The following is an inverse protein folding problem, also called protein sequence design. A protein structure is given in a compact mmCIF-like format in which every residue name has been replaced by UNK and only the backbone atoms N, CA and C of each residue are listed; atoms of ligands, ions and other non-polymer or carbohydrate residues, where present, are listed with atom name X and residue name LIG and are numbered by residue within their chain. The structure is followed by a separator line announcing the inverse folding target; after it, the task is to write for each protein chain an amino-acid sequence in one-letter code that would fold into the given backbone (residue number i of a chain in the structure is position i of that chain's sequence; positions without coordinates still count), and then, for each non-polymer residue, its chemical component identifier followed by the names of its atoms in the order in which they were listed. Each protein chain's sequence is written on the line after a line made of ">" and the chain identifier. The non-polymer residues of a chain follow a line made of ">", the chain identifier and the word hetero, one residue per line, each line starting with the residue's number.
data_IF_711704122582
#
_entry.id   IF_711704122582
#
_cell.length_a   1.000
_cell.length_b   1.000
_cell.length_c   1.000
_cell.angle_alpha   90.00
_cell.angle_beta   90.00
_cell.angle_gamma   90.00
#
_symmetry.space_group_name_H-M   'P 1'
#
loop_
_entity.id
_entity.type
_entity.pdbx_description
1 polymer ?
#
# COMPACT_ATOMS: atom_id res chain seq x y z
N UNK A 1 -20.17 -42.94 47.34
CA UNK A 1 -19.76 -42.92 45.99
C UNK A 1 -19.72 -41.86 45.47
N UNK A 2 -20.24 -40.85 45.50
CA UNK A 2 -20.52 -39.21 44.45
C UNK A 2 -19.03 -38.98 44.72
N UNK A 3 -18.40 -38.76 45.55
CA UNK A 3 -17.18 -37.77 45.84
C UNK A 3 -15.71 -38.65 45.18
N UNK A 4 -15.93 -40.09 44.84
CA UNK A 4 -14.75 -40.41 44.31
C UNK A 4 -14.88 -40.20 42.75
N UNK A 5 -15.94 -40.36 42.24
CA UNK A 5 -16.32 -39.71 40.94
C UNK A 5 -15.61 -38.39 40.42
N UNK A 6 -15.79 -37.43 41.14
CA UNK A 6 -15.67 -35.88 41.30
C UNK A 6 -14.03 -35.62 41.08
N UNK A 7 -13.57 -36.72 41.71
CA UNK A 7 -11.87 -36.62 41.99
C UNK A 7 -10.99 -37.39 40.93
N UNK A 8 -11.77 -38.42 40.38
CA UNK A 8 -11.24 -39.18 39.13
C UNK A 8 -11.49 -38.40 37.92
N UNK A 9 -12.65 -37.66 37.77
CA UNK A 9 -12.90 -36.86 37.10
C UNK A 9 -11.46 -35.53 36.83
N UNK A 10 -11.58 -34.89 38.26
CA UNK A 10 -10.77 -33.58 38.54
C UNK A 10 -9.25 -34.29 37.87
N UNK A 11 -8.79 -35.32 37.83
CA UNK A 11 -7.16 -35.99 38.20
C UNK A 11 -7.27 -36.34 36.29
N UNK A 12 -8.12 -36.71 35.88
CA UNK A 12 -8.26 -37.34 34.39
C UNK A 12 -8.15 -35.68 33.41
N UNK A 13 -8.95 -34.75 34.05
CA UNK A 13 -8.66 -33.44 33.09
C UNK A 13 -7.34 -32.55 33.39
N UNK A 14 -6.80 -32.91 34.68
CA UNK A 14 -5.54 -32.02 34.85
C UNK A 14 -3.99 -32.72 34.06
N UNK A 15 -4.24 -34.01 33.90
CA UNK A 15 -3.35 -35.07 32.99
C UNK A 15 -3.47 -35.04 31.71
N UNK A 16 -4.84 -34.37 30.67
CA UNK A 16 -4.94 -33.96 29.54
C UNK A 16 -4.89 -33.08 29.30
N UNK A 17 -5.17 -32.11 29.98
CA UNK A 17 -4.43 -30.67 30.26
C UNK A 17 -2.11 -30.76 29.94
N UNK A 18 -2.25 -31.17 30.81
CA UNK A 18 -0.55 -31.73 30.63
C UNK A 18 -0.23 -32.46 29.53
N UNK A 19 -0.95 -33.33 29.02
CA UNK A 19 -0.93 -33.97 27.61
C UNK A 19 -0.30 -32.80 26.69
N UNK A 20 -1.40 -32.21 26.31
CA UNK A 20 -2.21 -31.60 25.38
C UNK A 20 -0.93 -30.28 25.51
N UNK A 21 -0.45 -29.28 26.75
CA UNK A 21 0.76 -28.97 26.72
C UNK A 21 2.17 -29.52 26.00
N UNK A 22 2.42 -30.40 26.12
CA UNK A 22 3.18 -31.22 26.07
C UNK A 22 3.55 -31.08 24.55
N UNK A 23 2.64 -31.39 24.26
CA UNK A 23 2.83 -31.17 22.29
C UNK A 23 2.46 -29.99 21.75
N UNK A 24 1.92 -29.09 22.46
CA UNK A 24 1.56 -27.91 22.02
C UNK A 24 3.68 -27.16 22.23
N UNK A 25 4.10 -27.72 23.33
CA UNK A 25 5.57 -27.57 23.46
C UNK A 25 6.46 -28.03 22.28
N UNK A 26 6.30 -29.23 21.96
CA UNK A 26 7.00 -30.17 20.87
C UNK A 26 6.58 -29.51 19.48
N UNK A 27 5.54 -29.05 19.33
CA UNK A 27 4.80 -28.84 17.78
C UNK A 27 4.36 -27.45 17.91
N UNK A 28 5.41 -26.42 17.80
CA UNK A 28 4.06 -25.12 18.61
C UNK A 28 3.56 -24.86 17.30
N UNK A 29 4.00 -24.72 15.66
CA UNK A 29 3.55 -24.48 14.36
C UNK A 29 2.78 -25.71 14.13
N UNK A 30 2.29 -26.71 14.52
CA UNK A 30 1.39 -27.66 13.79
C UNK A 30 -0.03 -27.02 13.91
N UNK A 31 -0.86 -27.12 12.53
CA UNK A 31 -2.10 -26.92 12.79
C UNK A 31 -2.55 -27.39 13.71
N UNK A 32 -3.73 -26.93 14.31
CA UNK A 32 -4.70 -27.21 15.45
C UNK A 32 -5.63 -28.77 15.24
N UNK A 33 -6.09 -29.13 14.40
CA UNK A 33 -6.57 -30.00 13.75
C UNK A 33 -5.47 -31.09 13.65
N UNK A 34 -4.52 -31.08 13.57
CA UNK A 34 -2.97 -31.93 12.70
C UNK A 34 -2.75 -32.35 14.21
N UNK A 35 -2.93 -31.67 15.44
CA UNK A 35 -2.03 -31.51 16.40
C UNK A 35 -2.96 -32.41 17.24
N UNK A 36 -4.17 -32.22 17.05
CA UNK A 36 -5.46 -33.11 17.89
C UNK A 36 -5.32 -34.23 17.71
N UNK A 37 -5.49 -34.80 16.34
CA UNK A 37 -5.31 -36.07 15.83
C UNK A 37 -4.29 -36.92 16.60
N UNK A 38 -2.95 -36.05 16.17
CA UNK A 38 -1.67 -36.66 16.74
C UNK A 38 -2.18 -37.01 18.08
N UNK A 39 -2.25 -36.27 19.29
CA UNK A 39 -2.87 -36.57 20.76
C UNK A 39 -3.84 -37.51 20.84
N UNK A 40 -4.61 -37.35 20.17
CA UNK A 40 -5.83 -38.65 20.31
C UNK A 40 -5.23 -40.05 19.90
N UNK A 41 -4.61 -40.40 18.74
CA UNK A 41 -4.07 -41.47 18.02
C UNK A 41 -3.11 -42.26 19.51
N UNK A 42 -2.39 -40.62 19.87
CA UNK A 42 -1.08 -41.56 20.85
C UNK A 42 -1.20 -41.52 22.37
N UNK A 43 -2.73 -40.92 22.69
CA UNK A 43 -3.17 -40.78 24.05
C UNK A 43 -4.96 -41.13 24.14
N UNK A 44 -5.34 -42.65 23.27
CA UNK A 44 -6.94 -42.68 23.50
C UNK A 44 -7.32 -43.42 24.86
N UNK A 45 -6.65 -43.45 25.96
CA UNK A 45 -6.71 -43.55 27.95
C UNK A 45 -7.12 -42.22 27.65
N UNK A 46 -6.85 -41.16 27.37
CA UNK A 46 -7.02 -39.85 28.19
C UNK A 46 -8.24 -39.05 27.32
N UNK A 47 -8.00 -39.10 26.26
CA UNK A 47 -9.46 -38.51 25.06
C UNK A 47 -9.61 -39.60 24.53
N UNK A 48 -11.84 -39.49 24.93
CA UNK A 48 -12.34 -40.49 24.44
C UNK A 48 -13.02 -40.33 23.06
N UNK A 49 -12.55 -38.85 22.48
CA UNK A 49 -12.54 -38.62 21.00
C UNK A 49 -12.09 -37.82 20.17
N UNK A 50 -11.88 -37.48 19.16
CA UNK A 50 -10.56 -36.71 18.69
C UNK A 50 -11.47 -35.31 18.59
N UNK A 51 -12.84 -35.09 19.07
CA UNK A 51 -13.51 -33.96 18.88
C UNK A 51 -13.24 -33.22 20.78
N UNK A 52 -12.78 -34.28 21.58
CA UNK A 52 -12.40 -33.60 22.97
C UNK A 52 -10.99 -33.14 22.99
N UNK A 53 -10.16 -33.69 22.35
CA UNK A 53 -8.62 -33.43 21.74
C UNK A 53 -8.92 -31.93 21.13
N UNK A 54 -9.13 -32.12 20.06
CA UNK A 54 -9.13 -30.69 19.08
C UNK A 54 -9.91 -29.49 20.03
N UNK A 55 -11.01 -29.28 20.61
CA UNK A 55 -11.60 -28.39 21.26
C UNK A 55 -10.34 -28.20 22.89
N UNK A 56 -9.83 -28.85 22.94
CA UNK A 56 -8.46 -28.95 24.44
C UNK A 56 -7.86 -27.48 23.35
N UNK A 57 -6.72 -28.18 22.28
CA UNK A 57 -6.07 -27.63 21.71
C UNK A 57 -6.19 -25.83 21.16
N UNK A 58 -7.41 -26.38 20.65
CA UNK A 58 -8.29 -24.99 20.48
C UNK A 58 -8.07 -23.75 21.42
N UNK A 59 -8.82 -24.72 22.90
CA UNK A 59 -8.67 -23.85 23.71
C UNK A 59 -7.71 -23.05 24.26
N UNK A 60 -6.51 -23.79 24.24
CA UNK A 60 -4.80 -23.68 24.90
C UNK A 60 -3.90 -22.71 23.96
N UNK A 61 -5.04 -22.73 22.89
CA UNK A 61 -4.15 -21.73 21.98
C UNK A 61 -4.93 -20.38 21.87
N UNK A 62 -6.01 -20.04 22.48
CA UNK A 62 -6.78 -18.92 22.40
C UNK A 62 -7.86 -19.07 21.70
N UNK A 63 -7.61 -20.20 20.35
CA UNK A 63 -8.94 -20.39 19.32
C UNK A 63 -10.39 -20.30 19.86
N UNK A 64 -11.21 -19.95 21.26
CA UNK A 64 -11.84 -20.74 21.51
C UNK A 64 -12.51 -19.26 22.35
N UNK A 65 -13.63 -18.53 21.74
CA UNK A 65 -14.09 -17.11 22.53
C UNK A 65 -13.02 -16.24 23.17
N UNK A 66 -13.86 -14.95 23.09
CA UNK A 66 -13.24 -13.99 23.50
C UNK A 66 -12.51 -13.96 24.83
N UNK A 67 -13.07 -14.41 25.93
CA UNK A 67 -12.27 -14.76 27.12
C UNK A 67 -11.11 -14.87 27.28
N UNK A 68 -11.36 -15.96 26.56
CA UNK A 68 -9.78 -16.99 26.39
C UNK A 68 -8.84 -16.41 25.33
N UNK A 69 -9.23 -16.00 24.18
CA UNK A 69 -8.38 -14.48 23.71
C UNK A 69 -8.00 -14.03 24.39
N UNK A 70 -8.12 -13.82 25.08
CA UNK A 70 -7.81 -12.00 25.84
C UNK A 70 -6.85 -12.76 26.90
N UNK A 71 -7.30 -13.80 27.68
CA UNK A 71 -6.18 -14.52 28.92
C UNK A 71 -5.05 -14.92 28.10
N UNK A 72 -5.05 -15.93 26.81
CA UNK A 72 -3.93 -16.43 26.31
C UNK A 72 -3.39 -14.17 25.63
N UNK A 73 -3.16 -13.84 25.30
CA UNK A 73 -2.84 -12.41 24.75
C UNK A 73 -2.24 -11.76 25.88
N UNK A 74 -3.57 -11.75 27.04
CA UNK A 74 -2.62 -10.92 28.06
C UNK A 74 -1.88 -12.12 29.13
N UNK A 75 -0.21 -11.54 29.02
CA UNK A 75 0.77 -12.33 29.30
C UNK A 75 0.80 -12.71 30.57
N UNK A 76 0.20 -13.51 31.40
CA UNK A 76 0.25 -14.07 32.61
C UNK A 76 0.52 -15.16 32.82
N UNK A 77 0.26 -16.28 31.67
CA UNK A 77 0.22 -17.39 31.41
C UNK A 77 1.80 -18.02 31.28
N UNK A 78 2.43 -18.43 31.85
CA UNK A 78 3.90 -19.02 32.08
C UNK A 78 3.96 -19.51 30.36
N UNK A 79 3.54 -20.26 30.16
CA UNK A 79 3.82 -21.02 28.80
C UNK A 79 3.42 -19.97 27.51
N UNK A 80 2.73 -18.93 27.90
CA UNK A 80 3.09 -18.15 26.52
C UNK A 80 3.94 -17.42 26.64
N UNK A 81 4.42 -17.09 28.10
CA UNK A 81 5.95 -16.39 28.76
C UNK A 81 7.06 -17.44 27.83
N UNK A 82 7.14 -18.58 28.15
CA UNK A 82 7.90 -19.05 27.54
C UNK A 82 8.08 -19.77 26.00
N UNK A 83 7.22 -19.98 25.18
CA UNK A 83 7.13 -19.66 24.03
C UNK A 83 7.64 -18.25 23.06
N UNK A 84 7.12 -16.84 23.86
CA UNK A 84 7.54 -15.62 23.37
C UNK A 84 8.92 -16.00 23.20
N UNK A 85 9.51 -15.88 24.71
CA UNK A 85 11.03 -16.24 25.12
C UNK A 85 12.10 -17.30 24.05
N UNK A 86 11.40 -18.51 23.61
CA UNK A 86 11.85 -19.17 22.94
C UNK A 86 12.25 -18.81 21.81
N UNK A 87 10.87 -17.65 21.20
CA UNK A 87 10.97 -17.21 19.35
C UNK A 87 12.14 -15.79 19.80
N UNK A 88 12.18 -15.30 20.94
CA UNK A 88 13.21 -13.88 21.21
C UNK A 88 14.66 -14.27 21.01
N UNK A 89 14.72 -16.44 21.80
CA UNK A 89 16.44 -16.35 21.90
C UNK A 89 16.71 -16.84 20.73
N UNK A 90 16.07 -16.62 19.01
CA UNK A 90 16.57 -16.89 17.87
C UNK A 90 17.96 -16.20 17.43
N UNK A 91 19.19 -16.69 18.11
CA UNK A 91 20.19 -15.71 17.63
C UNK A 91 20.21 -15.30 16.30
N UNK A 92 19.64 -15.81 15.27
CA UNK A 92 19.48 -14.96 13.60
C UNK A 92 18.33 -14.19 13.88
N UNK A 93 18.90 -12.92 13.83
CA UNK A 93 18.05 -11.87 13.07
C UNK A 93 17.98 -12.02 11.80
N UNK A 94 16.14 -11.83 11.25
CA UNK A 94 15.79 -11.59 10.01
C UNK A 94 17.12 -10.46 8.97
N UNK A 95 17.39 -11.02 8.13
CA UNK A 95 18.32 -10.03 7.41
C UNK A 95 17.33 -8.62 7.09
N UNK A 96 17.86 -8.00 6.96
CA UNK A 96 17.27 -6.34 6.80
C UNK A 96 16.85 -6.38 5.23
N UNK A 97 14.96 -5.86 5.34
CA UNK A 97 14.46 -5.83 4.33
C UNK A 97 14.84 -4.41 3.26
N UNK A 98 14.98 -5.09 1.99
CA UNK A 98 14.89 -4.03 0.98
C UNK A 98 13.84 -3.30 0.30
N UNK A 99 13.27 -4.24 1.10
CA UNK A 99 11.23 -3.54 0.34
C UNK A 99 11.13 -2.17 0.73
N UNK A 100 10.83 -1.12 -0.61
CA UNK A 100 10.43 -0.08 -0.32
C UNK A 100 9.12 -0.06 0.11
N UNK A 101 8.63 0.62 1.14
CA UNK A 101 7.55 0.84 1.34
C UNK A 101 7.01 2.03 0.30
N UNK A 102 5.46 2.07 -0.14
CA UNK A 102 4.70 3.07 -1.12
C UNK A 102 4.68 3.96 -0.11
N UNK A 103 5.09 5.17 -0.47
CA UNK A 103 4.95 6.42 -0.06
C UNK A 103 3.42 7.07 -0.04
N UNK A 104 2.89 7.29 1.28
CA UNK A 104 1.60 8.02 1.64
C UNK A 104 1.44 9.62 1.52
N UNK A 105 0.72 9.92 0.48
CA UNK A 105 0.50 11.12 0.66
C UNK A 105 -0.94 11.85 0.51
N UNK A 106 -1.44 12.26 1.78
CA UNK A 106 -2.64 12.70 2.15
C UNK A 106 -3.00 14.25 2.16
N UNK A 107 -4.12 14.78 1.42
CA UNK A 107 -4.11 16.45 1.49
C UNK A 107 -4.49 16.89 3.11
N UNK A 108 -4.26 17.98 3.43
CA UNK A 108 -4.87 18.59 4.35
C UNK A 108 -6.17 18.61 4.95
N UNK A 109 -6.49 18.48 5.79
CA UNK A 109 -8.46 18.44 6.20
C UNK A 109 -8.55 19.42 6.03
N UNK A 110 -8.17 20.83 5.84
CA UNK A 110 -9.18 21.98 5.39
C UNK A 110 -9.26 21.52 3.18
N UNK A 111 -8.58 21.09 3.17
CA UNK A 111 -9.08 20.62 1.58
C UNK A 111 -10.36 20.17 1.05
N UNK A 112 -11.19 21.16 0.84
CA UNK A 112 -12.21 20.38 0.62
C UNK A 112 -13.14 20.49 -1.03
N UNK A 113 -12.25 21.42 -1.72
CA UNK A 113 -12.40 21.10 -3.34
C UNK A 113 -11.48 20.96 -3.93
N UNK A 114 -10.91 19.75 -4.73
CA UNK A 114 -9.90 19.23 -5.21
C UNK A 114 -9.94 19.34 -6.57
N UNK A 115 -9.10 20.48 -7.14
CA UNK A 115 -9.33 20.40 -9.23
C UNK A 115 -8.17 19.30 -8.81
N UNK A 116 -8.53 18.80 -9.94
CA UNK A 116 -8.10 16.93 -10.37
C UNK A 116 -7.82 17.11 -11.92
N UNK A 117 -6.96 16.76 -12.46
CA UNK A 117 -6.59 16.64 -13.48
C UNK A 117 -4.93 16.28 -14.24
N UNK A 118 -4.93 16.09 -15.20
CA UNK A 118 -3.78 14.74 -15.73
C UNK A 118 -3.82 14.50 -17.14
N UNK A 119 -2.85 13.96 -17.89
CA UNK A 119 -2.84 13.31 -18.63
C UNK A 119 -2.85 14.80 -19.93
N UNK A 120 -2.26 15.90 -19.76
CA UNK A 120 -1.76 16.54 -20.53
C UNK A 120 -0.96 16.93 -21.54
N UNK A 121 -0.05 16.13 -21.46
CA UNK A 121 0.80 15.52 -22.58
C UNK A 121 1.28 16.68 -23.17
N UNK A 122 1.80 17.92 -22.89
CA UNK A 122 2.56 18.90 -23.10
C UNK A 122 4.07 18.92 -24.00
N UNK A 123 4.11 18.98 -25.29
CA UNK A 123 3.07 20.01 -26.06
C UNK A 123 2.17 20.04 -26.80
N UNK A 124 1.38 18.44 -26.62
CA UNK A 124 0.10 18.24 -27.44
C UNK A 124 -1.22 18.16 -26.79
N UNK A 125 -1.05 19.28 -25.89
CA UNK A 125 -2.59 19.53 -25.43
C UNK A 125 -3.41 20.66 -26.06
N UNK A 126 -4.61 20.81 -25.48
CA UNK A 126 -6.13 21.02 -26.12
C UNK A 126 -5.82 22.63 -25.21
N UNK A 127 -5.40 23.80 -25.60
CA UNK A 127 -5.41 24.70 -24.87
C UNK A 127 -7.01 25.43 -24.37
N UNK A 128 -7.91 24.90 -25.13
CA UNK A 128 -9.60 25.55 -25.36
C UNK A 128 -10.15 24.32 -24.28
N UNK A 129 -9.71 23.31 -23.99
CA UNK A 129 -9.90 22.54 -22.59
C UNK A 129 -9.47 22.67 -21.73
N UNK A 130 -8.10 22.85 -21.41
CA UNK A 130 -7.51 23.43 -20.16
C UNK A 130 -8.06 25.17 -19.55
N UNK A 131 -8.23 25.94 -20.61
CA UNK A 131 -9.09 26.95 -20.33
C UNK A 131 -10.07 26.87 -19.39
N UNK A 132 -11.45 26.03 -20.11
CA UNK A 132 -12.23 25.83 -19.82
C UNK A 132 -12.48 25.05 -18.43
N UNK A 133 -11.28 24.13 -18.56
CA UNK A 133 -11.31 23.47 -17.14
C UNK A 133 -10.43 24.41 -16.02
N UNK A 134 -9.92 25.60 -16.18
CA UNK A 134 -9.31 25.79 -15.46
C UNK A 134 -10.51 27.31 -15.07
N UNK A 135 -11.27 27.65 -15.71
CA UNK A 135 -12.54 28.76 -15.68
C UNK A 135 -13.55 27.58 -14.60
N UNK A 136 -13.14 26.49 -14.76
CA UNK A 136 -14.56 25.72 -14.10
C UNK A 136 -13.92 25.95 -12.98
N UNK A 137 -12.32 25.39 -12.72
CA UNK A 137 -11.99 25.26 -11.00
C UNK A 137 -12.02 26.88 -10.28
N UNK A 138 -12.56 27.96 -11.19
CA UNK A 138 -12.06 29.55 -10.75
C UNK A 138 -13.83 29.29 -9.52
N UNK A 139 -14.73 29.23 -11.17
CA UNK A 139 -15.84 29.17 -10.71
C UNK A 139 -16.38 28.75 -9.24
N UNK A 140 -16.04 27.17 -9.19
CA UNK A 140 -16.17 26.16 -7.95
C UNK A 140 -15.21 26.55 -6.84
N UNK A 141 -14.61 27.71 -7.10
CA UNK A 141 -13.58 28.12 -6.29
C UNK A 141 -12.88 26.94 -5.42
N UNK A 142 -12.14 26.06 -6.40
CA UNK A 142 -11.45 25.36 -5.59
C UNK A 142 -10.03 25.31 -4.76
N UNK A 143 -9.99 24.63 -3.17
CA UNK A 143 -9.01 25.36 -3.05
C UNK A 143 -7.59 24.85 -2.45
N UNK A 144 -7.58 23.47 -3.81
CA UNK A 144 -6.12 22.88 -3.91
C UNK A 144 -6.33 22.43 -5.64
N UNK A 145 -5.15 22.04 -5.92
CA UNK A 145 -5.09 21.64 -7.42
C UNK A 145 -4.25 20.64 -7.61
N UNK A 146 -4.50 19.40 -8.00
CA UNK A 146 -3.76 18.60 -8.12
C UNK A 146 -3.81 18.19 -9.84
N UNK A 147 -2.22 17.88 -9.90
CA UNK A 147 -2.02 17.70 -11.50
C UNK A 147 -1.44 16.37 -10.99
N UNK A 148 -2.52 15.37 -11.62
CA UNK A 148 -2.56 13.57 -11.19
C UNK A 148 -1.39 13.00 -12.80
N UNK A 149 0.09 13.56 -13.08
CA UNK A 149 0.43 12.42 -14.13
C UNK A 149 0.21 13.42 -15.38
N UNK A 150 1.64 12.60 -16.30
CA UNK A 150 1.50 12.82 -17.77
C UNK A 150 1.26 14.18 -18.04
N UNK A 151 1.72 15.12 -17.26
CA UNK A 151 1.67 16.42 -18.08
C UNK A 151 2.76 16.64 -18.69
N UNK A 152 4.07 15.75 -19.23
CA UNK A 152 4.85 15.99 -20.23
C UNK A 152 4.64 14.53 -20.88
N UNK A 153 4.96 15.10 -22.10
CA UNK A 153 4.86 13.22 -23.17
C UNK A 153 5.97 12.88 -23.06
N UNK A 154 6.86 13.64 -22.93
CA UNK A 154 8.20 12.89 -23.27
C UNK A 154 8.22 12.29 -24.67
N UNK A 155 8.05 12.75 -25.48
CA UNK A 155 8.22 12.55 -26.62
C UNK A 155 9.35 11.57 -27.18
N UNK A 156 10.04 12.17 -27.22
CA UNK A 156 11.33 11.66 -27.39
C UNK A 156 11.99 10.37 -26.91
N UNK A 157 11.57 10.37 -25.50
CA UNK A 157 11.81 9.28 -24.77
C UNK A 157 11.31 7.93 -24.42
N UNK A 158 10.07 8.10 -25.71
CA UNK A 158 9.19 6.90 -25.90
C UNK A 158 9.92 5.47 -26.33
N UNK A 159 9.37 4.32 -26.05
CA UNK A 159 10.18 3.38 -27.21
C UNK A 159 9.46 3.27 -28.25
N UNK A 160 8.40 3.57 -28.64
CA UNK A 160 7.58 4.05 -29.63
C UNK A 160 8.83 4.37 -30.75
N UNK A 161 8.53 4.09 -32.27
CA UNK A 161 9.10 4.59 -33.66
C UNK A 161 8.64 6.32 -33.09
N UNK A 162 9.78 6.96 -33.06
CA UNK A 162 9.27 8.45 -33.37
C UNK A 162 10.60 9.56 -34.28
N UNK A 163 9.43 10.47 -34.46
CA UNK A 163 9.71 11.45 -35.79
C UNK A 163 10.80 12.68 -34.55
N UNK A 164 12.39 12.68 -34.90
CA UNK A 164 13.18 13.62 -34.03
C UNK A 164 12.62 15.26 -34.69
N UNK A 165 12.22 15.34 -35.28
CA UNK A 165 11.56 16.19 -36.31
C UNK A 165 10.36 16.84 -35.64
N UNK A 166 9.36 16.17 -34.55
CA UNK A 166 8.06 16.51 -34.25
C UNK A 166 7.95 17.59 -33.29
N UNK A 167 9.23 16.94 -31.94
CA UNK A 167 9.54 18.06 -30.55
C UNK A 167 11.11 17.96 -30.30
N UNK A 168 11.81 18.30 -30.11
CA UNK A 168 13.39 18.24 -29.47
C UNK A 168 12.80 18.75 -27.71
N UNK A 169 13.69 17.52 -27.09
CA UNK A 169 13.47 17.64 -25.70
C UNK A 169 13.64 18.67 -24.84
N UNK A 170 14.66 19.69 -25.25
CA UNK A 170 14.90 20.65 -24.64
C UNK A 170 13.29 21.80 -24.67
N UNK A 171 12.75 21.75 -25.87
CA UNK A 171 11.47 22.79 -25.77
C UNK A 171 10.20 22.42 -25.07
N UNK A 172 9.93 20.78 -25.35
CA UNK A 172 9.23 20.02 -24.09
C UNK A 172 9.50 20.72 -23.01
N UNK A 173 10.65 20.52 -21.95
CA UNK A 173 10.67 20.92 -21.30
C UNK A 173 10.57 22.46 -20.59
N UNK A 174 10.64 23.20 -21.45
CA UNK A 174 10.46 25.22 -21.50
C UNK A 174 9.65 25.36 -21.68
N UNK A 175 8.30 24.24 -22.57
CA UNK A 175 6.61 23.81 -22.66
C UNK A 175 6.19 23.83 -21.03
N UNK A 176 6.98 23.01 -20.30
CA UNK A 176 6.67 22.19 -19.29
C UNK A 176 6.40 23.35 -18.18
N UNK A 177 7.50 24.04 -18.09
CA UNK A 177 7.98 25.57 -17.23
C UNK A 177 7.47 26.37 -17.37
N UNK A 178 6.55 27.12 -18.37
CA UNK A 178 5.38 27.74 -19.01
C UNK A 178 4.63 27.63 -18.08
N UNK A 179 3.89 26.43 -18.82
CA UNK A 179 2.86 25.80 -18.20
C UNK A 179 2.58 25.81 -16.48
N UNK A 180 3.93 25.59 -15.72
CA UNK A 180 3.81 25.52 -14.50
C UNK A 180 3.51 27.24 -14.22
N UNK A 181 4.64 27.67 -14.85
CA UNK A 181 4.13 29.14 -14.53
C UNK A 181 2.59 29.65 -14.59
N UNK A 182 2.23 29.25 -15.43
CA UNK A 182 0.78 30.03 -16.08
C UNK A 182 -0.06 29.08 -15.11
N UNK A 183 0.11 28.03 -14.68
CA UNK A 183 -1.28 27.33 -13.29
C UNK A 183 -0.89 28.84 -12.30
N UNK A 184 0.64 28.85 -11.93
CA UNK A 184 0.88 29.52 -10.30
C UNK A 184 0.53 30.70 -10.88
N UNK A 185 0.62 31.67 -11.91
CA UNK A 185 -0.07 32.97 -11.90
C UNK A 185 -1.25 33.18 -11.76
N UNK A 186 -2.24 32.09 -12.66
CA UNK A 186 -3.80 31.97 -12.62
C UNK A 186 -4.02 31.69 -11.00
N UNK A 187 -3.33 31.10 -10.30
CA UNK A 187 -3.62 30.45 -8.82
C UNK A 187 -2.47 30.86 -7.85
N UNK A 188 -2.76 32.16 -7.66
CA UNK A 188 -1.60 32.69 -7.00
C UNK A 188 -1.22 32.07 -5.23
N UNK A 189 -2.83 31.73 -4.94
CA UNK A 189 -2.77 31.60 -3.27
C UNK A 189 -2.79 30.27 -3.01
N UNK A 190 -3.48 29.29 -4.08
CA UNK A 190 -3.99 27.81 -3.73
C UNK A 190 -2.82 26.66 -4.22
N UNK A 191 -2.67 26.18 -3.30
CA UNK A 191 -1.64 24.87 -3.02
C UNK A 191 -1.70 24.03 -3.77
N UNK A 192 -0.89 23.75 -5.08
CA UNK A 192 -0.34 23.37 -6.17
C UNK A 192 0.32 22.06 -5.51
N UNK A 193 -0.27 20.69 -6.50
CA UNK A 193 0.05 19.49 -5.97
C UNK A 193 0.74 18.81 -7.39
N UNK A 194 1.93 17.91 -7.57
CA UNK A 194 2.09 17.36 -8.44
C UNK A 194 2.82 15.78 -8.56
N UNK A 195 2.01 14.84 -8.70
CA UNK A 195 2.41 13.82 -9.00
C UNK A 195 3.10 13.33 -10.82
N UNK A 196 3.63 12.50 -10.68
CA UNK A 196 4.02 12.04 -11.93
C UNK A 196 3.82 10.84 -12.17
N UNK A 197 4.14 11.02 -13.65
CA UNK A 197 2.74 9.67 -14.37
C UNK A 197 4.27 8.81 -15.22
N UNK A 198 3.46 7.64 -16.28
CA UNK A 198 4.07 6.91 -16.96
C UNK A 198 5.11 7.34 -17.80
N UNK A 199 4.87 8.70 -18.33
CA UNK A 199 5.37 9.65 -19.39
C UNK A 199 6.35 10.27 -18.68
N UNK A 200 6.41 10.93 -17.91
CA UNK A 200 7.55 11.45 -16.70
C UNK A 200 8.29 10.45 -16.65
N UNK A 201 7.85 9.79 -16.31
CA UNK A 201 8.82 8.30 -15.69
C UNK A 201 9.93 7.43 -16.93
N UNK A 202 9.50 8.07 -18.02
CA UNK A 202 10.65 8.30 -19.10
C UNK A 202 11.96 8.11 -18.96
N UNK A 203 11.54 9.76 -18.44
CA UNK A 203 13.00 10.56 -18.38
C UNK A 203 13.71 9.87 -17.59
N UNK A 204 13.13 9.34 -15.97
CA UNK A 204 14.01 8.46 -15.00
C UNK A 204 14.56 6.94 -15.24
N UNK A 205 13.45 6.55 -16.29
CA UNK A 205 14.17 5.14 -16.98
C UNK A 205 14.63 5.41 -18.05
N UNK A 206 15.07 6.55 -19.03
CA UNK A 206 16.08 6.74 -19.39
C UNK A 206 17.66 7.02 -18.98
N UNK A 207 17.80 7.78 -17.89
CA UNK A 207 18.50 7.79 -17.26
C UNK A 207 19.17 6.63 -16.20
N UNK A 208 18.56 5.22 -16.34
CA UNK A 208 18.74 4.24 -15.85
C UNK A 208 19.49 2.93 -16.76
N UNK A 209 18.26 3.24 -17.95
CA UNK A 209 19.24 2.75 -18.80
C UNK A 209 20.82 3.21 -19.65
N UNK A 210 21.09 4.64 -19.52
CA UNK A 210 21.38 5.33 -20.46
C UNK A 210 22.71 6.19 -20.00
N UNK A 211 22.30 6.55 -18.98
CA UNK A 211 22.98 7.09 -18.03
C UNK A 211 23.17 7.27 -16.45
N UNK A 212 22.98 5.85 -15.79
CA UNK A 212 22.91 5.23 -14.85
C UNK A 212 23.72 6.26 -13.57
N UNK A 213 24.80 6.87 -14.19
CA UNK A 213 25.72 7.90 -13.27
C UNK A 213 24.96 8.63 -12.86
N UNK A 214 24.29 9.59 -13.41
CA UNK A 214 23.38 10.51 -13.19
C UNK A 214 22.28 10.75 -12.37
N UNK A 215 22.16 9.47 -11.91
CA UNK A 215 20.69 9.29 -11.02
C UNK A 215 21.22 9.72 -9.73
N UNK A 216 22.31 9.93 -9.46
CA UNK A 216 22.72 10.36 -8.07
C UNK A 216 22.59 11.68 -7.55
N UNK A 217 22.87 12.31 -8.90
CA UNK A 217 22.88 13.92 -9.72
C UNK A 217 21.25 15.37 -9.36
N UNK A 218 21.14 15.48 -8.44
CA UNK A 218 20.16 16.21 -8.17
C UNK A 218 19.81 17.35 -9.23
N UNK A 219 20.57 17.39 -9.85
CA UNK A 219 20.80 18.25 -11.15
C UNK A 219 20.06 17.60 -12.03
N UNK A 220 19.56 15.79 -12.19
CA UNK A 220 19.04 15.14 -13.36
C UNK A 220 17.57 15.08 -12.41
N UNK A 221 17.08 15.70 -11.35
CA UNK A 221 15.53 15.20 -10.85
C UNK A 221 14.71 15.91 -11.62
N UNK A 222 13.51 15.25 -11.89
CA UNK A 222 12.50 16.25 -12.69
C UNK A 222 12.25 17.36 -11.97
N UNK A 223 11.61 17.64 -10.89
CA UNK A 223 11.33 18.51 -9.94
C UNK A 223 12.43 19.35 -10.03
N UNK A 224 14.15 19.14 -10.01
CA UNK A 224 14.81 20.43 -10.62
C UNK A 224 14.84 21.08 -11.53
N UNK A 225 14.74 20.01 -12.33
CA UNK A 225 14.98 20.11 -14.12
C UNK A 225 13.66 21.43 -14.33
N UNK A 226 12.29 20.38 -13.86
CA UNK A 226 11.00 21.55 -14.26
C UNK A 226 11.08 22.79 -13.27
N UNK A 227 12.00 23.15 -12.28
CA UNK A 227 12.00 24.25 -11.22
C UNK A 227 10.57 24.22 -10.57
N UNK A 228 10.37 22.70 -10.36
CA UNK A 228 8.69 22.81 -9.61
C UNK A 228 8.58 23.72 -8.48
N UNK A 229 9.94 23.68 -7.42
CA UNK A 229 10.01 24.40 -6.39
C UNK A 229 9.94 26.45 -6.25
N UNK A 230 10.23 26.85 -7.84
CA UNK A 230 10.21 28.03 -7.96
C UNK A 230 8.84 28.60 -8.22
N UNK A 231 7.92 27.48 -8.39
CA UNK A 231 6.75 27.95 -9.23
C UNK A 231 5.70 27.08 -7.38
N UNK A 232 6.44 27.36 -6.07
CA UNK A 232 5.72 26.91 -5.21
C UNK A 232 4.74 25.67 -5.33
N UNK A 233 4.94 24.84 -6.17
CA UNK A 233 4.14 23.32 -6.22
C UNK A 233 4.62 22.65 -5.53
N UNK A 234 4.20 21.70 -4.43
CA UNK A 234 4.58 20.56 -4.08
C UNK A 234 4.55 19.28 -4.81
N UNK A 235 5.87 18.86 -5.07
CA UNK A 235 6.53 17.46 -5.80
C UNK A 235 6.09 16.66 -5.37
N UNK A 236 4.87 15.36 -5.33
CA UNK A 236 4.81 14.13 -4.69
C UNK A 236 5.56 13.16 -5.58
N UNK A 237 6.07 12.40 -4.53
CA UNK A 237 7.19 11.41 -5.19
C UNK A 237 6.37 10.22 -6.05
N UNK A 238 7.02 9.75 -6.88
CA UNK A 238 6.26 8.46 -7.90
C UNK A 238 5.26 7.56 -7.17
N UNK A 239 4.49 6.95 -7.89
CA UNK A 239 3.87 5.93 -7.24
C UNK A 239 3.76 6.38 -5.84
N UNK A 240 3.45 7.13 -4.99
CA UNK A 240 2.67 7.56 -3.54
C UNK A 240 0.99 7.33 -3.69
N UNK A 241 0.84 6.51 -2.80
CA UNK A 241 -0.39 6.44 -2.60
C UNK A 241 -1.30 7.74 -2.24
N UNK A 242 -1.85 8.80 -3.04
CA UNK A 242 -2.45 9.80 -3.10
C UNK A 242 -4.21 9.72 -2.05
N UNK A 243 -3.91 10.21 -0.95
CA UNK A 243 -5.32 10.12 -0.44
C UNK A 243 -6.08 11.80 -0.27
N UNK A 244 -7.50 11.61 -0.42
CA UNK A 244 -8.29 12.96 -0.54
C UNK A 244 -9.38 12.36 0.32
N UNK A 245 -9.87 12.77 1.44
CA UNK A 245 -10.89 12.09 1.97
C UNK A 245 -11.28 10.67 1.67
N UNK A 246 -12.26 10.20 1.50
CA UNK A 246 -12.15 8.63 1.40
C UNK A 246 -11.82 8.04 -0.14
N UNK A 247 -11.33 8.88 -0.94
CA UNK A 247 -11.21 8.54 -2.06
C UNK A 247 -9.43 8.11 -2.17
N UNK A 248 -8.93 7.09 -2.94
CA UNK A 248 -7.74 7.43 -3.57
C UNK A 248 -7.72 7.81 -4.95
N UNK A 249 -6.52 8.65 -5.17
CA UNK A 249 -6.14 9.06 -6.58
C UNK A 249 -4.77 8.22 -6.76
N UNK A 250 -4.95 7.72 -8.04
CA UNK A 250 -4.08 7.23 -8.97
C UNK A 250 -3.74 7.81 -10.34
N UNK A 251 -2.60 7.34 -10.87
CA UNK A 251 -2.78 7.93 -12.58
C UNK A 251 -3.61 6.73 -13.61
N UNK A 252 -3.16 5.37 -13.06
CA UNK A 252 -3.76 4.20 -13.37
C UNK A 252 -2.72 3.16 -14.51
N UNK A 253 -2.08 4.10 -14.62
CA UNK A 253 -0.59 2.80 -15.40
C UNK A 253 -0.60 1.68 -15.02
N UNK A 254 -0.75 1.35 -13.59
CA UNK A 254 -0.47 0.15 -13.20
C UNK A 254 -1.82 -0.68 -12.81
N UNK A 255 -2.81 -0.16 -12.96
CA UNK A 255 -3.47 -1.00 -12.94
C UNK A 255 -4.05 -1.77 -14.34
N UNK A 256 -4.32 -3.29 -14.20
CA UNK A 256 -5.13 -3.74 -15.02
C UNK A 256 -6.38 -3.58 -15.70
N UNK A 257 -6.46 -3.32 -16.67
CA UNK A 257 -8.16 -3.18 -17.52
C UNK A 257 -8.61 -1.69 -17.34
N UNK A 258 -7.51 -0.95 -16.72
CA UNK A 258 -8.11 0.54 -16.36
C UNK A 258 -8.66 1.33 -17.66
N UNK A 259 -7.71 1.01 -19.10
CA UNK A 259 -8.12 1.02 -20.42
C UNK A 259 -9.03 0.61 -21.37
N UNK A 260 -9.89 -0.44 -19.96
CA UNK A 260 -10.92 -1.63 -20.99
C UNK A 260 -12.54 -0.84 -21.20
N UNK A 261 -12.83 -1.91 -21.81
CA UNK A 261 -14.34 -1.41 -22.48
C UNK A 261 -15.39 -0.83 -21.04
N UNK A 262 -15.12 -1.58 -19.43
CA UNK A 262 -15.56 -1.19 -18.46
C UNK A 262 -14.73 -0.34 -17.57
N UNK A 263 -14.12 0.91 -17.69
CA UNK A 263 -12.90 0.70 -17.31
C UNK A 263 -13.17 1.15 -15.24
N UNK A 264 -14.33 1.91 -15.27
CA UNK A 264 -15.00 1.96 -13.77
C UNK A 264 -15.50 1.34 -12.75
N UNK A 265 -15.81 0.10 -13.46
CA UNK A 265 -16.15 -1.67 -12.79
C UNK A 265 -15.22 -1.80 -12.80
N UNK A 266 -14.00 -2.31 -13.36
CA UNK A 266 -12.25 -2.71 -13.31
C UNK A 266 -12.02 -2.16 -12.35
N UNK A 267 -11.60 -0.81 -11.95
CA UNK A 267 -11.08 -0.40 -11.42
C UNK A 267 -11.48 -0.81 -10.06
N UNK A 268 -12.83 -0.38 -9.90
CA UNK A 268 -13.48 -0.41 -8.26
C UNK A 268 -13.42 -1.96 -7.79
N UNK A 269 -13.50 -3.13 -8.93
CA UNK A 269 -13.20 -4.45 -8.92
C UNK A 269 -11.29 -4.53 -8.25
N UNK A 270 -10.76 -3.74 -8.62
CA UNK A 270 -9.07 -4.11 -8.73
C UNK A 270 -8.79 -3.41 -7.31
N UNK A 271 -9.46 -2.10 -7.23
CA UNK A 271 -8.88 -1.35 -5.88
C UNK A 271 -9.77 -1.12 -4.74
N UNK A 272 -10.79 -2.09 -4.61
CA UNK A 272 -12.22 -2.07 -3.61
C UNK A 272 -12.17 -0.73 -2.81
N UNK A 273 -12.36 0.38 -3.39
CA UNK A 273 -12.03 1.61 -2.63
C UNK A 273 -12.60 2.37 -3.66
N UNK A 274 -12.92 4.20 -3.14
CA UNK A 274 -13.26 4.86 -3.22
C UNK A 274 -12.30 5.21 -4.41
N UNK A 275 -11.82 5.34 -5.84
CA UNK A 275 -10.84 6.22 -7.00
C UNK A 275 -10.82 7.02 -7.58
N UNK A 276 -10.35 7.86 -8.14
CA UNK A 276 -10.28 8.74 -9.11
C UNK A 276 -8.86 8.33 -9.97
N UNK A 277 -8.93 7.97 -11.25
CA UNK A 277 -7.92 7.20 -12.12
C UNK A 277 -8.35 8.07 -13.40
N UNK A 278 -7.18 8.75 -13.70
CA UNK A 278 -6.55 9.21 -15.39
C UNK A 278 -5.73 8.06 -15.76
N UNK A 279 -5.70 8.26 -17.36
CA UNK A 279 -4.77 7.40 -18.02
C UNK A 279 -5.26 6.70 -19.31
#
# INVERSE_FOLDING_TARGET
>A
MYMTKAIDKKRATKKNTEIVFEYLKKFPEAPSKTLARKIYSENTAFFTTFETAYLRVRYYRGQVGKRQRDAVTNSNNKFIKELKTKVMHNKLTLPESHTKTRNKFTFPSGCMRLGVFGDVHIPFHDNTALETMFTKFEEENVDSIFINGDLLDFYQLSFHEKDPRVVHFKDEIEAGKEFLAYIRDRFPDIPIYYITGNHENRFERYLKIKASELLDMDEFRLDVILQVAAYKIEFIPFRSKVVFGDYTIEHGDKIPGAGGVVPARTLLMRLKSNSIVNH
#
